data_IF_154010226346
#
_entry.id   IF_154010226346
#
_cell.length_a   1.000
_cell.length_b   1.000
_cell.length_c   1.000
_cell.angle_alpha   90.00
_cell.angle_beta   90.00
_cell.angle_gamma   90.00
#
_symmetry.space_group_name_H-M   'P 1'
#
loop_
_entity.id
_entity.type
_entity.pdbx_description
1 polymer ?
#
# COMPACT_ATOMS: atom_id res chain seq x y z
N UNK A 1 -20.17 7.47 3.96
CA UNK A 1 -18.52 7.15 4.66
C UNK A 1 -18.53 6.32 5.72
N UNK A 2 -18.05 5.08 5.44
CA UNK A 2 -17.65 3.57 6.14
C UNK A 2 -16.75 4.12 7.72
N UNK A 3 -18.15 3.81 8.63
CA UNK A 3 -16.92 4.63 9.92
C UNK A 3 -16.45 3.38 10.13
N UNK A 4 -14.73 3.06 9.86
CA UNK A 4 -14.29 1.56 10.63
C UNK A 4 -13.42 2.39 11.34
N UNK A 5 -13.31 1.99 12.51
CA UNK A 5 -12.31 2.21 13.74
C UNK A 5 -10.60 1.84 13.05
N UNK A 6 -10.58 1.40 12.06
CA UNK A 6 -9.15 0.96 11.61
C UNK A 6 -9.34 1.67 9.81
N UNK A 7 -8.96 2.52 9.59
CA UNK A 7 -9.39 3.31 8.36
C UNK A 7 -8.04 2.80 7.49
N UNK A 8 -6.61 2.66 8.19
CA UNK A 8 -5.81 2.05 7.02
C UNK A 8 -5.73 0.56 7.09
N UNK A 9 -6.18 -0.13 7.94
CA UNK A 9 -6.38 -1.46 7.55
C UNK A 9 -7.71 -2.12 6.16
N UNK A 10 -8.48 -1.05 6.46
CA UNK A 10 -9.33 -1.50 5.23
C UNK A 10 -8.38 -0.72 4.28
N UNK A 11 -8.08 0.52 3.95
CA UNK A 11 -7.28 0.91 2.87
C UNK A 11 -6.25 -0.28 2.72
N UNK A 12 -5.59 -1.10 3.04
CA UNK A 12 -4.82 -1.78 2.79
C UNK A 12 -5.37 -3.25 2.05
N UNK A 13 -6.60 -3.45 2.84
CA UNK A 13 -7.72 -4.62 2.11
C UNK A 13 -7.89 -4.31 1.17
N UNK A 14 -8.64 -3.11 0.52
CA UNK A 14 -9.09 -2.65 -0.08
C UNK A 14 -7.95 -2.93 -1.59
N UNK A 15 -6.64 -2.37 -1.11
CA UNK A 15 -5.48 -2.25 -1.75
C UNK A 15 -5.80 -3.68 -2.45
N UNK A 16 -5.32 -4.66 -1.85
CA UNK A 16 -4.93 -5.94 -1.92
C UNK A 16 -6.11 -6.47 -2.93
N UNK A 17 -7.14 -6.28 -2.63
CA UNK A 17 -8.56 -6.69 -3.55
C UNK A 17 -8.38 -6.48 -4.83
N UNK A 18 -8.19 -5.06 -5.33
CA UNK A 18 -7.66 -4.38 -6.52
C UNK A 18 -6.36 -5.23 -6.98
N UNK A 19 -5.74 -5.15 -6.50
CA UNK A 19 -4.43 -6.11 -6.78
C UNK A 19 -4.97 -7.42 -7.66
N UNK A 20 -5.66 -8.19 -6.81
CA UNK A 20 -6.25 -9.53 -6.78
C UNK A 20 -6.91 -9.44 -8.34
N UNK A 21 -8.10 -8.03 -8.30
CA UNK A 21 -8.82 -8.55 -9.23
C UNK A 21 -7.99 -8.08 -10.74
N UNK A 22 -6.99 -6.77 -10.72
CA UNK A 22 -6.62 -7.07 -12.18
C UNK A 22 -5.50 -8.14 -12.38
N UNK A 23 -5.23 -9.17 -11.51
CA UNK A 23 -4.33 -10.06 -11.98
C UNK A 23 -5.42 -11.22 -12.40
N UNK A 24 -6.60 -11.73 -12.04
CA UNK A 24 -7.51 -12.49 -12.23
C UNK A 24 -8.00 -12.01 -13.86
N UNK A 25 -8.26 -10.29 -13.97
CA UNK A 25 -8.96 -10.25 -15.46
C UNK A 25 -8.32 -10.18 -16.68
N UNK A 26 -6.43 -9.75 -16.00
CA UNK A 26 -5.69 -10.43 -17.34
C UNK A 26 -5.37 -11.48 -17.52
N UNK A 27 -5.26 -12.72 -16.44
CA UNK A 27 -5.01 -13.72 -16.13
C UNK A 27 -6.65 -14.63 -17.21
N UNK A 28 -7.76 -13.95 -17.15
CA UNK A 28 -8.81 -14.10 -17.58
C UNK A 28 -8.52 -13.71 -19.37
N UNK A 29 -8.08 -12.85 -19.77
CA UNK A 29 -8.06 -12.62 -21.38
C UNK A 29 -7.07 -12.96 -21.42
N UNK A 30 -5.70 -13.38 -21.00
CA UNK A 30 -4.64 -14.33 -21.82
C UNK A 30 -4.79 -15.81 -21.72
N UNK A 31 -6.01 -16.36 -21.16
CA UNK A 31 -6.67 -17.13 -21.22
C UNK A 31 -7.74 -17.52 -22.41
N UNK A 32 -8.49 -16.22 -22.67
CA UNK A 32 -9.22 -15.74 -23.63
C UNK A 32 -8.59 -15.82 -25.12
N UNK A 33 -7.51 -15.22 -25.08
CA UNK A 33 -6.59 -14.96 -26.23
C UNK A 33 -5.71 -16.25 -26.64
N UNK A 34 -5.49 -16.96 -26.01
CA UNK A 34 -4.79 -18.20 -26.30
C UNK A 34 -6.16 -19.00 -26.71
N UNK A 35 -7.28 -18.83 -25.99
CA UNK A 35 -8.24 -20.06 -27.28
C UNK A 35 -8.60 -19.23 -28.22
N UNK A 36 -8.80 -18.30 -28.41
CA UNK A 36 -8.97 -17.27 -29.89
C UNK A 36 -7.72 -18.09 -30.99
N UNK A 37 -6.60 -18.16 -30.30
CA UNK A 37 -5.10 -18.44 -31.72
C UNK A 37 -5.30 -19.88 -31.71
N UNK A 38 -5.75 -20.74 -30.44
CA UNK A 38 -5.84 -22.31 -30.29
C UNK A 38 -4.46 -22.64 -29.02
N UNK A 39 -4.95 -23.17 -28.36
CA UNK A 39 -4.06 -24.29 -27.39
C UNK A 39 -3.31 -25.05 -27.82
N UNK A 40 -2.20 -24.69 -27.74
CA UNK A 40 -0.77 -25.25 -27.78
C UNK A 40 -0.58 -25.12 -29.26
N UNK A 41 -0.52 -24.00 -29.92
CA UNK A 41 -0.20 -24.08 -31.62
C UNK A 41 1.24 -23.55 -31.39
N UNK A 42 1.86 -22.46 -29.77
CA UNK A 42 3.06 -22.20 -30.21
C UNK A 42 3.34 -22.28 -28.26
N UNK A 43 4.39 -21.82 -28.45
CA UNK A 43 5.54 -21.78 -26.92
C UNK A 43 4.64 -20.66 -26.08
N UNK A 44 3.99 -19.20 -26.10
CA UNK A 44 3.47 -18.65 -25.46
C UNK A 44 1.96 -19.08 -25.37
N UNK A 45 1.04 -19.29 -25.92
CA UNK A 45 -0.11 -19.63 -25.57
C UNK A 45 -0.36 -20.37 -24.60
N UNK A 46 -1.65 -20.82 -24.05
CA UNK A 46 -1.65 -21.61 -23.00
C UNK A 46 -1.45 -23.25 -23.79
N UNK A 47 -1.19 -24.16 -23.04
CA UNK A 47 -0.59 -25.49 -23.37
C UNK A 47 -1.67 -26.36 -24.10
N UNK A 48 -1.43 -27.69 -24.77
CA UNK A 48 -2.75 -28.26 -25.51
C UNK A 48 -3.52 -28.83 -24.28
N UNK A 49 -4.37 -28.54 -24.23
CA UNK A 49 -6.15 -28.83 -23.40
C UNK A 49 -6.05 -30.34 -23.68
N UNK A 50 -5.75 -31.09 -24.60
CA UNK A 50 -6.06 -32.27 -24.99
C UNK A 50 -4.58 -32.98 -23.94
N UNK A 51 -3.80 -32.39 -23.29
CA UNK A 51 -2.75 -33.49 -22.38
C UNK A 51 -3.79 -33.51 -21.14
N UNK A 52 -4.04 -34.56 -20.34
CA UNK A 52 -4.57 -35.02 -19.33
C UNK A 52 -4.26 -33.46 -17.95
N UNK A 53 -3.15 -33.51 -18.21
CA UNK A 53 -2.16 -32.47 -17.27
C UNK A 53 -3.03 -30.99 -16.93
N UNK A 54 -3.00 -30.61 -18.74
CA UNK A 54 -3.50 -29.20 -18.72
C UNK A 54 -5.09 -29.03 -18.86
N UNK A 55 -5.95 -30.77 -19.00
CA UNK A 55 -7.37 -30.24 -19.09
C UNK A 55 -8.33 -30.18 -18.18
N UNK A 56 -7.31 -29.50 -16.77
CA UNK A 56 -8.55 -29.58 -15.37
C UNK A 56 -8.26 -28.20 -15.02
N UNK A 57 -9.81 -27.44 -15.05
CA UNK A 57 -10.48 -26.04 -14.77
C UNK A 57 -9.09 -25.65 -13.61
N UNK A 58 -8.86 -26.36 -13.12
CA UNK A 58 -8.15 -25.57 -11.53
C UNK A 58 -6.70 -25.23 -12.42
N UNK A 59 -5.70 -26.47 -13.33
CA UNK A 59 -4.72 -26.39 -13.73
C UNK A 59 -4.54 -25.16 -14.62
N UNK A 60 -5.84 -24.59 -15.66
CA UNK A 60 -6.60 -23.30 -16.61
C UNK A 60 -6.22 -22.14 -15.80
N UNK A 61 -6.61 -22.29 -14.90
CA UNK A 61 -7.09 -21.24 -14.01
C UNK A 61 -5.61 -20.42 -13.22
N UNK A 62 -5.23 -21.58 -12.53
CA UNK A 62 -3.79 -21.34 -11.43
C UNK A 62 -2.31 -20.99 -12.74
N UNK A 63 -2.26 -21.64 -13.56
CA UNK A 63 -1.25 -21.29 -14.76
C UNK A 63 -1.78 -20.16 -15.29
N UNK A 64 -3.15 -19.82 -15.71
CA UNK A 64 -3.06 -17.63 -16.43
C UNK A 64 -3.22 -17.04 -15.30
N UNK A 65 -3.40 -16.98 -14.13
CA UNK A 65 -2.92 -16.67 -13.20
C UNK A 65 -1.36 -16.53 -12.67
N UNK A 66 -0.55 -17.61 -12.76
CA UNK A 66 0.99 -17.49 -12.63
C UNK A 66 1.15 -17.23 -13.54
N UNK A 67 0.91 -17.03 -14.58
CA UNK A 67 1.38 -16.28 -16.10
C UNK A 67 1.32 -14.84 -15.72
N UNK A 68 -0.50 -14.19 -15.59
CA UNK A 68 -0.71 -12.79 -15.40
C UNK A 68 -0.02 -11.98 -14.05
N UNK A 69 0.62 -12.89 -12.97
CA UNK A 69 1.48 -12.36 -12.07
C UNK A 69 2.70 -12.10 -12.42
N UNK A 70 3.30 -13.31 -12.83
CA UNK A 70 4.79 -12.93 -13.74
C UNK A 70 4.97 -11.52 -14.77
N UNK A 71 3.85 -11.67 -15.45
CA UNK A 71 3.72 -10.17 -16.51
C UNK A 71 3.22 -9.03 -15.53
N UNK A 72 2.45 -8.86 -15.01
CA UNK A 72 2.21 -7.43 -13.84
C UNK A 72 2.77 -7.43 -12.97
N UNK A 73 3.93 -7.88 -12.54
CA UNK A 73 4.74 -7.87 -11.60
C UNK A 73 5.88 -7.53 -12.21
N UNK A 74 6.38 -7.15 -13.56
CA UNK A 74 7.63 -7.50 -14.41
C UNK A 74 8.80 -8.50 -14.25
N UNK A 75 8.11 -9.67 -13.67
CA UNK A 75 9.31 -10.42 -13.60
C UNK A 75 9.91 -11.36 -14.59
N UNK A 76 8.97 -11.29 -15.77
CA UNK A 76 8.83 -11.64 -16.90
C UNK A 76 10.05 -12.93 -17.53
N UNK A 77 9.58 -14.12 -16.06
CA UNK A 77 10.02 -15.23 -16.84
C UNK A 77 8.84 -16.32 -17.50
N UNK A 78 7.92 -15.93 -18.86
CA UNK A 78 7.33 -16.09 -19.15
C UNK A 78 7.95 -16.56 -20.47
N UNK A 79 7.18 -17.61 -21.74
CA UNK A 79 7.16 -17.21 -22.76
C UNK A 79 7.54 -16.94 -23.53
N UNK A 80 8.63 -16.31 -24.40
CA UNK A 80 8.81 -15.20 -25.45
C UNK A 80 7.48 -15.32 -26.23
N UNK A 81 6.22 -13.96 -26.62
CA UNK A 81 5.51 -14.09 -27.80
C UNK A 81 6.43 -14.67 -29.11
N UNK A 82 5.15 -15.30 -29.83
CA UNK A 82 5.87 -15.83 -31.06
C UNK A 82 4.97 -15.33 -32.25
N UNK A 83 3.79 -14.30 -32.11
CA UNK A 83 2.90 -13.81 -32.94
C UNK A 83 3.05 -12.29 -33.05
N UNK A 84 2.85 -11.26 -34.25
CA UNK A 84 2.97 -10.07 -33.96
C UNK A 84 2.17 -9.36 -33.30
N UNK A 85 0.75 -9.83 -33.25
CA UNK A 85 -0.55 -9.73 -32.22
C UNK A 85 0.13 -10.12 -30.81
N UNK A 86 0.79 -11.18 -30.86
CA UNK A 86 0.62 -11.88 -29.10
C UNK A 86 1.85 -10.44 -28.53
N UNK A 87 2.85 -10.25 -29.59
CA UNK A 87 3.78 -9.10 -28.97
C UNK A 87 2.53 -7.70 -28.90
N UNK A 88 2.42 -7.17 -29.84
CA UNK A 88 1.28 -6.37 -29.58
C UNK A 88 0.58 -6.23 -28.19
N UNK A 89 0.04 -7.78 -27.96
CA UNK A 89 -0.84 -7.84 -26.42
C UNK A 89 0.57 -7.35 -25.27
N UNK A 90 1.56 -8.19 -25.48
CA UNK A 90 2.55 -8.24 -24.20
C UNK A 90 2.64 -6.69 -24.10
N UNK A 91 3.14 -5.91 -24.93
CA UNK A 91 3.46 -4.29 -25.22
C UNK A 91 2.56 -3.59 -24.54
N UNK A 92 1.57 -3.94 -24.88
CA UNK A 92 -0.15 -3.27 -24.23
C UNK A 92 -0.20 -3.30 -22.71
N UNK A 93 -0.19 -4.51 -22.62
CA UNK A 93 -0.40 -5.35 -21.41
C UNK A 93 1.12 -4.88 -20.04
N UNK A 94 2.02 -4.78 -20.70
CA UNK A 94 3.35 -4.29 -19.81
C UNK A 94 3.38 -3.16 -19.70
N UNK A 95 2.48 -2.32 -20.62
CA UNK A 95 2.89 -0.76 -19.94
C UNK A 95 1.59 -0.04 -19.24
N UNK A 96 0.26 -0.83 -19.52
CA UNK A 96 -1.17 -1.01 -18.63
C UNK A 96 -0.51 -1.43 -16.99
N UNK A 97 0.38 -2.39 -16.97
CA UNK A 97 0.45 -3.23 -15.99
C UNK A 97 1.65 -2.69 -15.27
N UNK A 98 2.31 -1.59 -15.59
CA UNK A 98 3.50 -0.88 -15.04
C UNK A 98 2.71 -0.07 -14.40
N UNK A 99 1.68 1.14 -15.55
CA UNK A 99 1.37 2.10 -14.70
C UNK A 99 0.22 2.16 -13.91
N UNK A 100 -0.66 0.94 -13.72
CA UNK A 100 -0.87 0.22 -12.12
C UNK A 100 -0.50 0.04 -11.35
N UNK A 101 0.51 -0.83 -11.28
CA UNK A 101 1.49 -0.64 -10.40
C UNK A 101 2.47 0.41 -9.86
N UNK A 102 2.66 1.31 -10.56
CA UNK A 102 3.30 2.31 -10.12
C UNK A 102 2.46 3.26 -9.26
N UNK A 103 0.83 3.28 -9.34
CA UNK A 103 -0.12 4.41 -9.11
C UNK A 103 -0.21 3.40 -7.84
N UNK A 104 -0.36 1.88 -7.74
CA UNK A 104 -0.85 1.59 -6.22
C UNK A 104 0.28 1.27 -5.43
N UNK A 105 1.46 1.37 -5.97
CA UNK A 105 2.71 1.05 -4.40
C UNK A 105 2.71 2.95 -4.57
N UNK A 106 2.62 3.63 -5.26
CA UNK A 106 2.34 5.01 -4.47
C UNK A 106 1.55 5.54 -4.05
N UNK A 107 0.26 5.14 -4.11
CA UNK A 107 -0.52 5.14 -2.84
C UNK A 107 -0.37 4.85 -1.43
N UNK A 108 0.10 2.93 -1.80
CA UNK A 108 0.41 2.51 -0.62
C UNK A 108 1.96 3.55 0.28
N UNK A 109 2.78 4.09 -0.63
CA UNK A 109 3.65 4.98 0.18
C UNK A 109 2.87 5.92 0.68
N UNK A 110 2.16 6.33 -0.10
CA UNK A 110 1.42 7.99 0.78
C UNK A 110 0.82 7.83 1.77
N UNK A 111 0.04 6.54 1.88
CA UNK A 111 -0.71 5.89 2.63
C UNK A 111 0.16 5.69 4.29
N UNK A 112 1.04 5.48 4.20
CA UNK A 112 2.41 4.97 4.96
C UNK A 112 2.99 5.97 5.32
N UNK A 113 3.13 7.04 4.62
CA UNK A 113 4.18 8.17 5.16
C UNK A 113 2.90 8.81 5.86
N UNK A 114 1.50 8.98 5.64
CA UNK A 114 0.49 9.73 6.06
C UNK A 114 0.20 8.81 7.77
N UNK A 115 0.44 7.73 7.90
CA UNK A 115 0.27 6.70 9.39
C UNK A 115 1.03 7.08 10.29
N UNK A 116 2.40 7.50 9.40
CA UNK A 116 3.70 7.59 9.98
C UNK A 116 3.68 9.50 10.66
N UNK A 117 3.05 10.17 10.03
CA UNK A 117 3.10 11.37 10.23
C UNK A 117 3.57 12.28 11.27
N UNK A 118 2.61 11.99 12.19
CA UNK A 118 2.70 12.10 13.65
C UNK A 118 4.02 12.04 14.40
N UNK A 119 4.10 10.56 13.81
CA UNK A 119 5.98 10.52 14.48
C UNK A 119 7.02 10.54 13.78
N UNK A 120 6.51 11.31 12.57
CA UNK A 120 7.80 12.02 11.44
C UNK A 120 7.80 13.11 12.49
N UNK A 121 6.58 14.29 12.55
CA UNK A 121 6.58 15.23 13.14
C UNK A 121 7.47 15.48 13.94
N UNK A 122 7.08 14.38 15.10
CA UNK A 122 7.82 14.68 16.16
C UNK A 122 8.89 14.57 16.31
N UNK A 123 9.16 13.12 15.72
CA UNK A 123 10.99 12.55 15.29
C UNK A 123 11.44 14.03 15.11
N UNK A 124 11.03 14.88 13.63
CA UNK A 124 11.95 16.19 13.25
C UNK A 124 11.74 17.03 14.55
N UNK A 125 11.15 17.75 15.42
CA UNK A 125 10.86 17.96 16.58
C UNK A 125 12.12 17.56 17.32
N UNK A 126 12.51 16.58 17.37
CA UNK A 126 13.37 16.05 18.65
C UNK A 126 14.89 16.52 17.59
N UNK A 127 14.71 16.26 16.51
CA UNK A 127 16.42 16.37 15.64
C UNK A 127 16.51 17.89 15.36
N UNK A 128 15.54 18.67 15.37
CA UNK A 128 16.26 20.28 15.67
C UNK A 128 16.20 20.58 17.15
N UNK A 129 15.90 20.05 18.30
CA UNK A 129 16.41 20.55 19.28
C UNK A 129 17.52 19.69 19.67
N UNK A 130 17.56 18.44 19.08
CA UNK A 130 19.02 17.77 19.35
C UNK A 130 20.07 18.67 18.23
N UNK A 131 19.70 19.02 17.31
CA UNK A 131 21.20 20.32 16.69
C UNK A 131 21.45 21.40 17.32
N UNK A 132 20.16 22.43 17.84
CA UNK A 132 19.78 23.16 19.07
C UNK A 132 20.80 22.89 19.79
N UNK A 133 20.89 22.12 20.72
CA UNK A 133 21.82 21.31 21.52
C UNK A 133 23.04 21.13 21.59
N UNK A 134 23.52 20.82 20.44
CA UNK A 134 25.06 20.74 19.78
C UNK A 134 25.55 21.82 19.40
N UNK A 135 24.63 22.95 18.92
CA UNK A 135 25.49 24.13 18.51
C UNK A 135 25.48 25.03 19.47
N UNK A 136 24.67 24.64 20.67
CA UNK A 136 25.17 25.51 22.21
C UNK A 136 26.16 24.94 22.69
N UNK A 137 26.87 23.45 22.66
CA UNK A 137 27.52 22.85 23.28
C UNK A 137 27.05 22.35 24.66
N UNK A 138 25.70 22.20 24.47
CA UNK A 138 25.21 21.41 26.18
C UNK A 138 25.73 20.22 26.58
N UNK A 139 25.70 20.26 27.89
CA UNK A 139 26.41 18.47 28.39
C UNK A 139 25.84 17.54 27.58
N UNK A 140 26.24 16.26 27.81
CA UNK A 140 25.66 15.43 27.25
C UNK A 140 24.46 14.90 28.31
N UNK A 141 24.71 14.87 29.54
CA UNK A 141 23.76 14.64 30.62
C UNK A 141 22.65 15.55 30.30
N UNK A 142 22.52 16.60 30.08
CA UNK A 142 21.47 17.41 29.75
C UNK A 142 20.66 17.27 28.51
N UNK A 143 21.65 16.64 27.48
CA UNK A 143 20.92 16.26 26.22
C UNK A 143 20.18 14.70 26.19
N UNK A 144 20.67 14.11 27.23
CA UNK A 144 20.00 12.85 27.70
C UNK A 144 19.31 12.87 28.32
N UNK A 145 18.69 13.94 29.15
CA UNK A 145 17.57 14.15 30.01
C UNK A 145 16.81 14.35 28.92
N UNK A 146 16.85 15.95 28.36
CA UNK A 146 16.24 16.66 27.53
C UNK A 146 15.20 15.11 26.59
N UNK A 147 15.92 14.44 26.10
CA UNK A 147 15.47 13.05 24.90
C UNK A 147 14.91 12.22 25.82
N UNK A 148 15.15 12.07 27.17
CA UNK A 148 14.24 11.08 27.99
C UNK A 148 12.88 12.08 28.05
N UNK A 149 12.66 12.73 28.32
CA UNK A 149 11.71 14.11 28.64
C UNK A 149 10.88 13.58 27.42
N UNK A 150 11.57 13.56 26.12
CA UNK A 150 10.67 13.83 25.00
C UNK A 150 10.00 12.12 24.42
N UNK A 151 10.69 11.67 24.58
CA UNK A 151 10.18 10.21 25.01
C UNK A 151 9.15 9.66 25.83
N UNK A 152 9.51 10.01 27.10
CA UNK A 152 8.33 10.33 28.13
C UNK A 152 7.07 10.46 27.35
N UNK A 153 7.11 11.83 27.24
CA UNK A 153 5.82 12.67 26.43
C UNK A 153 5.50 11.83 25.46
N UNK A 154 6.39 11.21 24.33
CA UNK A 154 5.41 10.93 23.30
C UNK A 154 4.42 9.00 24.16
N UNK A 155 5.60 8.42 24.80
CA UNK A 155 5.14 7.68 25.44
C UNK A 155 3.77 7.42 25.95
N UNK A 156 3.44 8.68 26.53
CA UNK A 156 2.06 8.75 27.55
C UNK A 156 0.83 9.52 26.42
N UNK A 157 1.86 10.00 25.51
CA UNK A 157 0.42 10.42 24.26
C UNK A 157 -0.08 11.53 24.51
N UNK A 158 0.72 12.45 25.27
CA UNK A 158 0.50 13.86 25.44
C UNK A 158 1.19 14.76 24.67
N UNK A 159 1.13 14.39 23.14
CA UNK A 159 1.71 15.10 22.26
C UNK A 159 0.73 15.36 21.14
N UNK A 160 -0.93 14.93 21.55
CA UNK A 160 -1.81 15.28 20.96
C UNK A 160 -1.92 17.13 21.70
N UNK A 161 -1.70 17.71 20.88
CA UNK A 161 -1.94 19.32 21.24
C UNK A 161 -3.61 19.58 21.39
N UNK A 162 -4.04 19.12 22.41
CA UNK A 162 -5.54 19.21 22.92
C UNK A 162 -5.77 20.58 22.27
N UNK A 163 -5.01 21.34 22.71
CA UNK A 163 -5.30 22.87 22.05
C UNK A 163 -5.83 22.84 20.61
N UNK A 164 -5.44 22.54 19.98
CA UNK A 164 -5.57 22.41 18.44
C UNK A 164 -6.37 21.62 17.81
N UNK A 165 -6.91 20.40 18.46
CA UNK A 165 -7.84 19.53 18.72
C UNK A 165 -9.33 20.46 18.91
N UNK A 166 -9.44 21.20 20.32
CA UNK A 166 -10.15 21.87 20.62
C UNK A 166 -10.49 23.14 20.04
N UNK A 167 -9.50 23.48 19.11
CA UNK A 167 -10.00 24.51 18.26
C UNK A 167 -11.02 24.02 16.85
N UNK A 168 -10.82 23.25 16.53
CA UNK A 168 -11.62 22.77 15.67
C UNK A 168 -13.15 22.21 15.48
N UNK A 169 -13.11 22.71 16.92
CA UNK A 169 -14.52 22.38 17.42
C UNK A 169 -15.44 23.36 17.56
N UNK A 170 -16.44 23.93 17.60
CA UNK A 170 -17.42 25.08 17.87
C UNK A 170 -17.57 24.43 19.57
N UNK A 171 -17.61 26.13 19.81
CA UNK A 171 -17.37 26.48 21.52
C UNK A 171 -18.22 25.87 22.43
N UNK A 172 -20.17 25.77 22.04
CA UNK A 172 -20.26 24.46 22.72
C UNK A 172 -20.23 23.16 22.88
N UNK A 173 -19.62 22.39 21.94
CA UNK A 173 -19.05 21.52 22.20
C UNK A 173 -17.73 21.02 23.01
N UNK A 174 -16.63 22.01 22.70
CA UNK A 174 -15.54 22.26 23.72
C UNK A 174 -16.10 22.66 25.45
N UNK A 175 -17.71 23.50 25.73
CA UNK A 175 -17.86 24.06 26.74
C UNK A 175 -18.27 22.17 27.43
N UNK A 176 -18.73 21.70 26.28
CA UNK A 176 -19.81 20.17 26.72
C UNK A 176 -18.50 19.23 27.35
N UNK A 177 -17.20 19.36 26.24
CA UNK A 177 -16.20 18.66 26.40
C UNK A 177 -14.90 18.83 27.66
N UNK A 178 -15.59 20.01 28.21
CA UNK A 178 -14.70 20.89 29.27
C UNK A 178 -15.48 20.61 30.78
N UNK A 179 -16.81 20.31 30.45
CA UNK A 179 -17.48 19.91 31.91
C UNK A 179 -17.73 18.31 32.06
N UNK A 180 -17.93 17.55 31.02
CA UNK A 180 -17.21 15.92 31.20
C UNK A 180 -16.51 15.94 31.61
N UNK A 181 -15.16 16.77 31.14
CA UNK A 181 -13.39 15.64 31.23
C UNK A 181 -13.37 16.66 32.97
N UNK A 182 -13.99 17.82 33.61
CA UNK A 182 -13.43 18.15 35.06
C UNK A 182 -14.54 17.68 36.03
N UNK A 183 -16.19 17.79 35.67
CA UNK A 183 -17.01 17.45 36.56
C UNK A 183 -17.11 16.41 37.19
N UNK A 184 -16.73 15.16 36.83
CA UNK A 184 -16.79 13.78 36.99
C UNK A 184 -15.39 13.31 37.50
N UNK A 185 -14.64 14.40 38.00
CA UNK A 185 -13.85 13.74 39.54
C UNK A 185 -14.10 14.60 40.68
#
# INVERSE_FOLDING_TARGET
ETRTNYPNVFRIGNLVLYILVIIHWNACIYFAISKFIGFGTDSWVYPNISNPEYGRLSRKYIYSLYWSTLTLTTIGETPPPVRDGEYLFVVVDFLVGVLIFATIVGNVGSMISNMNASRAEFQAKIDSIKQYMQFRKVTKDLETRVIRWFDYLWANKKTVDEKEVLKSLPDKLKAEIAINVHLDT
#
